data_IF_664254796975
#
_entry.id   IF_664254796975
#
_cell.length_a   1.000
_cell.length_b   1.000
_cell.length_c   1.000
_cell.angle_alpha   90.00
_cell.angle_beta   90.00
_cell.angle_gamma   90.00
#
_symmetry.space_group_name_H-M   'P 1'
#
loop_
_entity.id
_entity.type
_entity.pdbx_description
1 polymer ?
#
# COMPACT_ATOMS: atom_id res chain seq x y z
N UNK A 1 -13.26 2.32 10.09
CA UNK A 1 -12.07 2.46 8.83
C UNK A 1 -12.64 3.99 8.69
N UNK A 2 -11.58 4.47 8.31
CA UNK A 2 -11.64 6.05 7.39
C UNK A 2 -12.09 6.27 6.31
N UNK A 3 -13.29 6.84 5.53
CA UNK A 3 -13.69 6.61 4.22
C UNK A 3 -12.91 7.02 3.20
N UNK A 4 -11.69 8.02 3.59
CA UNK A 4 -11.20 7.77 2.04
C UNK A 4 -9.90 6.47 1.97
N UNK A 5 -9.43 5.99 3.08
CA UNK A 5 -9.01 4.60 3.12
C UNK A 5 -9.79 3.67 2.17
N UNK A 6 -11.19 3.44 2.69
CA UNK A 6 -12.00 2.77 2.01
C UNK A 6 -11.96 3.00 1.04
N UNK A 7 -12.24 4.29 0.32
CA UNK A 7 -12.47 4.47 -1.28
C UNK A 7 -11.21 4.03 -1.59
N UNK A 8 -10.09 4.25 -1.30
CA UNK A 8 -8.80 4.28 -1.77
C UNK A 8 -8.46 2.60 -1.79
N UNK A 9 -8.83 1.69 -0.97
CA UNK A 9 -8.60 -0.07 -1.12
C UNK A 9 -9.63 -0.48 -1.77
N UNK A 10 -10.78 -0.02 -1.66
CA UNK A 10 -11.50 -0.04 -3.21
C UNK A 10 -10.96 -0.44 -4.69
N UNK A 11 -10.59 1.14 -4.90
CA UNK A 11 -10.01 0.96 -6.00
C UNK A 11 -8.62 0.34 -6.38
N UNK A 12 -7.76 0.21 -5.17
CA UNK A 12 -6.51 -0.38 -4.73
C UNK A 12 -6.66 -2.34 -5.15
N UNK A 13 -7.76 -2.61 -4.88
CA UNK A 13 -8.09 -4.02 -5.10
C UNK A 13 -9.50 -4.55 -5.59
N UNK A 14 -9.72 -3.35 -6.28
CA UNK A 14 -10.78 -3.83 -7.75
C UNK A 14 -12.02 -4.14 -7.54
N UNK A 15 -12.63 -3.71 -5.98
CA UNK A 15 -13.48 -3.97 -5.55
C UNK A 15 -14.56 -2.96 -5.07
N UNK A 16 -15.73 -3.14 -4.13
CA UNK A 16 -16.46 -1.92 -3.80
C UNK A 16 -16.47 -1.75 -2.87
N UNK A 17 -16.58 -0.26 -2.28
CA UNK A 17 -16.32 0.07 -0.73
C UNK A 17 -17.21 -0.52 0.64
N UNK A 18 -18.18 -0.93 0.13
CA UNK A 18 -19.24 -2.00 1.17
C UNK A 18 -18.45 -3.46 1.24
N UNK A 19 -17.58 -3.91 0.28
CA UNK A 19 -16.77 -5.43 0.31
C UNK A 19 -15.51 -4.64 1.48
N UNK A 20 -14.86 -3.80 1.16
CA UNK A 20 -13.65 -3.01 1.97
C UNK A 20 -14.25 -3.49 3.30
N UNK A 21 -15.57 -2.27 3.30
CA UNK A 21 -15.82 -2.42 4.90
C UNK A 21 -16.67 -3.73 6.04
N UNK A 22 -16.57 -4.44 4.75
CA UNK A 22 -16.92 -5.78 5.12
C UNK A 22 -15.72 -6.94 6.31
N UNK A 23 -16.15 -7.67 7.37
CA UNK A 23 -15.64 -8.64 7.96
C UNK A 23 -14.81 -9.62 6.97
N UNK A 24 -14.86 -10.07 5.50
CA UNK A 24 -15.49 -11.05 4.86
C UNK A 24 -13.54 -10.56 3.88
N UNK A 25 -12.61 -11.87 3.67
CA UNK A 25 -11.46 -11.99 2.92
C UNK A 25 -11.84 -11.62 1.55
N UNK A 26 -10.69 -10.54 0.64
CA UNK A 26 -11.71 -10.41 -0.58
C UNK A 26 -10.59 -11.03 -1.29
N UNK A 27 -10.81 -11.43 -2.74
CA UNK A 27 -9.85 -11.78 -3.22
C UNK A 27 -10.27 -11.24 -5.05
N UNK A 28 -9.93 -10.54 -5.63
CA UNK A 28 -9.98 -10.07 -7.19
C UNK A 28 -9.29 -9.84 -7.80
N UNK A 29 -9.74 -10.35 -9.23
CA UNK A 29 -8.89 -10.14 -10.48
C UNK A 29 -8.87 -8.86 -10.58
N UNK A 30 -7.28 -8.84 -10.75
CA UNK A 30 -6.45 -7.55 -10.67
C UNK A 30 -7.15 -6.62 -12.50
N UNK A 31 -7.54 -5.47 -12.02
CA UNK A 31 -7.92 -4.92 -13.38
C UNK A 31 -7.30 -3.18 -13.14
N UNK A 32 -6.79 -2.48 -13.71
CA UNK A 32 -5.79 -1.33 -14.02
C UNK A 32 -7.34 -0.41 -13.53
N UNK A 33 -7.57 0.26 -12.78
CA UNK A 33 -8.62 1.39 -12.28
C UNK A 33 -7.91 2.75 -12.34
N UNK A 34 -8.19 3.99 -12.43
CA UNK A 34 -7.52 5.18 -12.47
C UNK A 34 -7.79 5.42 -11.15
N UNK A 35 -6.47 6.02 -10.55
CA UNK A 35 -6.14 6.65 -9.06
C UNK A 35 -6.20 5.06 -7.94
N UNK A 36 -5.02 3.88 -9.03
CA UNK A 36 -4.89 3.06 -8.01
C UNK A 36 -3.52 3.33 -7.85
N UNK A 37 -3.24 3.11 -6.35
CA UNK A 37 -1.36 3.32 -6.30
C UNK A 37 -0.56 2.38 -6.56
N UNK A 38 0.31 2.93 -6.83
CA UNK A 38 1.17 1.93 -7.85
C UNK A 38 2.32 1.82 -6.51
N UNK A 39 2.47 0.57 -6.58
CA UNK A 39 3.52 0.21 -5.57
C UNK A 39 4.88 -0.56 -6.06
N UNK A 40 4.56 -1.59 -7.66
CA UNK A 40 4.81 -2.52 -8.49
C UNK A 40 6.09 -1.31 -9.16
N UNK A 41 6.86 -2.23 -9.82
CA UNK A 41 7.54 -1.76 -11.08
C UNK A 41 7.50 -2.73 -12.11
N UNK A 42 6.74 -2.34 -12.94
CA UNK A 42 6.25 -3.22 -14.32
C UNK A 42 4.25 -3.64 -14.14
N UNK A 43 4.60 -4.87 -14.08
CA UNK A 43 2.94 -5.79 -14.07
C UNK A 43 2.58 -6.38 -12.71
N UNK A 44 1.72 -5.81 -12.15
CA UNK A 44 1.37 -6.38 -10.94
C UNK A 44 0.91 -7.59 -11.20
N UNK A 45 1.22 -8.76 -10.90
CA UNK A 45 1.24 -9.82 -10.60
C UNK A 45 0.21 -10.64 -9.84
N UNK A 46 0.45 -9.67 -8.14
CA UNK A 46 -0.20 -10.32 -6.97
C UNK A 46 0.03 -8.91 -6.07
N UNK A 47 -1.30 -8.32 -5.24
CA UNK A 47 -1.35 -7.43 -4.39
C UNK A 47 -1.81 -7.91 -3.38
N UNK A 48 -1.15 -7.88 -1.93
CA UNK A 48 -2.37 -8.70 -0.60
C UNK A 48 -1.81 -7.38 0.78
N UNK A 49 -3.30 -7.30 0.94
CA UNK A 49 -3.00 -6.00 2.33
C UNK A 49 -3.53 -6.85 3.32
N UNK A 50 -3.13 -6.72 4.61
CA UNK A 50 -4.22 -7.22 5.86
C UNK A 50 -4.53 -5.86 6.45
N UNK A 51 -5.69 -5.74 6.91
CA UNK A 51 -6.39 -5.03 7.49
C UNK A 51 -7.76 -5.26 8.58
N UNK A 52 -7.81 -4.73 9.42
CA UNK A 52 -9.07 -5.20 10.68
C UNK A 52 -9.12 -6.63 10.51
N UNK A 53 -7.99 -7.50 10.33
CA UNK A 53 -8.29 -8.47 10.69
C UNK A 53 -8.90 -9.71 9.19
N UNK A 54 -8.86 -8.96 8.11
CA UNK A 54 -8.94 -9.33 6.86
C UNK A 54 -8.17 -9.53 5.91
N UNK A 55 -8.16 -10.57 5.00
CA UNK A 55 -7.07 -10.28 4.00
C UNK A 55 -7.84 -9.61 2.56
N UNK A 56 -7.47 -8.30 1.69
CA UNK A 56 -7.65 -8.01 0.81
C UNK A 56 -6.44 -8.56 -0.63
N UNK A 57 -6.50 -9.12 -1.72
CA UNK A 57 -6.05 -9.51 -2.58
C UNK A 57 -6.37 -9.32 -3.88
N UNK A 58 -5.44 -9.11 -4.87
CA UNK A 58 -6.04 -8.67 -5.91
C UNK A 58 -4.83 -8.75 -6.85
N UNK A 59 -4.78 -10.16 -8.13
CA UNK A 59 -3.43 -10.26 -8.66
C UNK A 59 -4.38 -10.79 -9.61
N UNK A 60 -3.60 -11.29 -10.74
CA UNK A 60 -3.47 -12.46 -12.25
C UNK A 60 -4.84 -13.29 -11.80
N UNK A 61 -5.82 -13.57 -13.00
CA UNK A 61 -6.58 -14.57 -12.39
C UNK A 61 -5.94 -15.82 -12.40
N UNK A 62 -5.18 -17.09 -12.31
CA UNK A 62 -4.80 -17.87 -12.07
C UNK A 62 -4.11 -17.78 -10.87
N UNK A 63 -3.31 -16.83 -10.20
CA UNK A 63 -2.39 -16.83 -9.02
C UNK A 63 -3.77 -16.58 -7.88
N UNK A 64 -4.59 -15.43 -8.46
CA UNK A 64 -5.46 -14.87 -7.66
C UNK A 64 -6.79 -16.46 -6.78
N UNK A 65 -6.71 -16.81 -8.16
CA UNK A 65 -7.40 -18.17 -7.65
C UNK A 65 -7.10 -19.20 -6.94
N UNK A 66 -6.28 -19.38 -7.36
CA UNK A 66 -4.85 -20.27 -5.99
C UNK A 66 -5.14 -19.55 -4.93
N UNK A 67 -5.13 -18.60 -4.56
CA UNK A 67 -4.76 -17.51 -3.44
C UNK A 67 -6.03 -17.98 -2.58
N UNK A 68 -7.06 -17.58 -3.44
CA UNK A 68 -8.38 -17.48 -2.65
C UNK A 68 -8.78 -18.86 -2.08
N UNK A 69 -8.69 -20.07 -2.93
CA UNK A 69 -8.44 -21.55 -2.29
C UNK A 69 -7.47 -21.69 -1.36
N UNK A 70 -6.39 -21.70 -1.23
CA UNK A 70 -5.42 -21.70 0.28
C UNK A 70 -5.34 -21.33 1.12
N UNK A 71 -6.06 -19.74 1.15
CA UNK A 71 -6.35 -18.42 2.23
C UNK A 71 -7.84 -17.97 2.40
N UNK A 72 -8.75 -18.08 1.87
CA UNK A 72 -10.08 -17.79 1.68
C UNK A 72 -10.88 -18.09 3.49
N UNK A 73 -10.53 -18.31 4.14
CA UNK A 73 -10.65 -19.25 5.84
C UNK A 73 -9.48 -18.36 6.49
N UNK A 74 -8.54 -17.99 6.14
CA UNK A 74 -7.31 -17.35 6.71
C UNK A 74 -7.86 -16.44 7.88
N UNK A 75 -7.26 -16.19 8.64
CA UNK A 75 -7.32 -14.70 9.47
C UNK A 75 -6.22 -14.00 9.18
N UNK A 76 -6.37 -12.44 8.25
CA UNK A 76 -5.63 -11.67 8.16
C UNK A 76 -4.55 -11.16 9.00
N UNK A 77 -5.00 -11.15 10.18
CA UNK A 77 -4.76 -10.44 11.22
C UNK A 77 -2.79 -11.40 11.61
N UNK A 78 -2.80 -12.63 11.41
CA UNK A 78 -2.07 -13.31 11.22
C UNK A 78 -1.19 -13.53 10.03
N UNK A 79 -1.49 -13.23 8.65
CA UNK A 79 -1.39 -13.26 7.61
C UNK A 79 0.24 -13.36 6.91
N UNK A 80 0.51 -12.18 8.05
CA UNK A 80 1.89 -11.82 7.97
C UNK A 80 3.17 -12.58 8.52
N UNK A 81 2.90 -13.56 9.29
CA UNK A 81 3.89 -14.00 9.95
C UNK A 81 4.15 -14.75 9.31
N UNK A 82 5.82 -15.46 9.43
CA UNK A 82 6.62 -16.33 9.11
C UNK A 82 6.12 -17.46 8.48
N UNK A 83 4.95 -18.46 8.83
CA UNK A 83 4.45 -19.67 7.90
C UNK A 83 3.69 -19.04 6.94
N UNK A 84 2.93 -18.20 7.19
CA UNK A 84 1.89 -18.01 6.01
C UNK A 84 2.39 -17.22 4.99
N UNK A 85 4.07 -16.23 5.54
CA UNK A 85 4.51 -16.01 4.31
C UNK A 85 5.14 -17.61 3.14
N UNK A 86 5.69 -17.84 4.38
CA UNK A 86 6.35 -19.51 3.88
C UNK A 86 5.55 -20.06 2.77
N UNK A 87 4.34 -20.59 3.10
CA UNK A 87 3.18 -21.09 2.48
C UNK A 87 2.82 -20.02 1.05
N UNK A 88 2.61 -18.75 1.25
CA UNK A 88 2.42 -18.17 0.35
C UNK A 88 3.88 -18.03 -0.63
N UNK A 89 4.77 -18.17 -0.23
CA UNK A 89 5.57 -17.90 -1.20
C UNK A 89 6.29 -19.34 -1.85
N UNK A 90 6.21 -20.46 -1.19
CA UNK A 90 5.81 -21.95 -1.92
C UNK A 90 4.94 -22.01 -2.95
N UNK A 91 3.86 -21.40 -2.54
CA UNK A 91 3.27 -21.41 -3.89
C UNK A 91 2.82 -20.49 -4.84
N UNK A 92 3.40 -19.53 -4.65
CA UNK A 92 3.68 -18.22 -5.99
C UNK A 92 5.16 -18.80 -6.86
N UNK A 93 5.97 -20.49 -6.61
CA UNK A 93 7.10 -20.27 -7.20
C UNK A 93 6.08 -21.44 -8.52
N UNK A 94 4.94 -21.84 -8.09
CA UNK A 94 4.36 -22.34 -9.47
C UNK A 94 3.71 -21.67 -10.42
N UNK A 95 3.76 -20.48 -10.09
CA UNK A 95 3.85 -19.38 -11.09
C UNK A 95 4.31 -18.30 -11.65
N UNK A 96 6.03 -19.21 -11.32
CA UNK A 96 7.83 -18.50 -11.47
C UNK A 96 7.27 -16.98 -10.95
N UNK A 97 6.58 -16.46 -9.69
CA UNK A 97 6.29 -15.35 -8.77
C UNK A 97 7.56 -15.63 -7.66
N UNK A 98 7.71 -14.69 -6.67
CA UNK A 98 8.36 -14.41 -5.67
C UNK A 98 7.72 -13.01 -4.73
N UNK A 99 7.54 -13.28 -3.55
CA UNK A 99 7.55 -12.32 -2.78
C UNK A 99 8.60 -11.66 -2.67
N UNK A 100 8.32 -10.07 -3.80
CA UNK A 100 8.82 -8.63 -4.01
C UNK A 100 9.45 -8.14 -2.35
N UNK A 101 8.31 -7.92 -2.26
CA UNK A 101 8.36 -6.33 -0.90
C UNK A 101 7.57 -7.14 0.21
N UNK A 102 7.21 -6.95 1.21
CA UNK A 102 6.42 -6.74 2.07
C UNK A 102 6.79 -5.91 3.01
N UNK A 103 5.68 -4.70 3.89
CA UNK A 103 6.28 -3.83 4.57
C UNK A 103 4.51 -3.46 5.13
N UNK A 104 4.81 -3.04 6.71
CA UNK A 104 3.70 -2.52 7.74
C UNK A 104 3.27 -1.35 7.23
N UNK A 105 2.10 -0.70 6.71
CA UNK A 105 1.61 0.23 7.02
C UNK A 105 0.81 1.28 8.15
N UNK A 106 1.22 2.56 8.39
CA UNK A 106 0.74 3.05 9.58
C UNK A 106 -0.70 3.74 9.05
N UNK A 107 -2.25 4.23 9.84
CA UNK A 107 -3.16 4.90 9.59
C UNK A 107 -2.91 5.64 10.88
N UNK A 108 -2.89 7.08 10.30
CA UNK A 108 -3.45 7.85 11.88
C UNK A 108 -5.37 7.40 12.39
N UNK A 109 -5.25 7.14 13.33
CA UNK A 109 -6.50 7.38 14.08
C UNK A 109 -7.05 8.36 14.44
N UNK A 110 -5.89 9.30 15.18
CA UNK A 110 -6.37 10.06 15.74
C UNK A 110 -5.27 11.39 15.00
N UNK A 111 -5.58 13.09 14.68
CA UNK A 111 -4.36 13.76 14.68
C UNK A 111 -4.50 14.33 16.36
N UNK A 112 -2.98 14.52 16.62
CA UNK A 112 -2.92 15.52 17.66
C UNK A 112 -2.24 17.16 17.14
N UNK A 113 -3.06 18.09 17.70
CA UNK A 113 -2.15 19.14 17.82
C UNK A 113 -1.06 19.04 17.92
N UNK A 114 -0.06 19.55 17.22
CA UNK A 114 1.23 19.83 17.47
C UNK A 114 1.89 21.15 17.76
N UNK A 115 2.28 21.40 18.80
CA UNK A 115 3.03 22.79 19.12
C UNK A 115 3.91 23.16 17.93
N UNK A 116 4.19 23.86 17.02
CA UNK A 116 4.40 24.27 15.48
C UNK A 116 5.13 25.43 15.93
N UNK A 117 5.45 26.24 17.18
CA UNK A 117 5.32 27.64 17.77
C UNK A 117 6.81 28.11 17.25
N UNK A 118 7.63 27.09 17.33
CA UNK A 118 9.37 27.44 16.53
C UNK A 118 9.73 26.99 15.72
N UNK A 119 8.67 26.19 14.75
CA UNK A 119 9.00 26.18 13.14
C UNK A 119 7.48 26.49 11.98
N UNK A 120 8.62 27.02 11.58
CA UNK A 120 7.71 27.44 10.07
C UNK A 120 7.47 26.39 9.18
N UNK A 121 6.55 25.89 8.97
CA UNK A 121 5.89 24.78 8.40
C UNK A 121 5.22 25.21 7.14
N UNK A 122 5.99 24.50 5.53
CA UNK A 122 5.65 24.83 4.31
C UNK A 122 5.44 23.53 3.91
N UNK A 123 4.63 23.78 3.21
CA UNK A 123 4.00 22.63 2.13
C UNK A 123 4.51 22.52 0.60
N UNK A 124 4.93 22.00 -0.02
CA UNK A 124 5.51 21.80 -1.59
C UNK A 124 4.71 20.74 -2.10
N UNK A 125 3.87 21.35 -3.57
CA UNK A 125 3.54 20.27 -4.00
C UNK A 125 4.24 19.98 -5.43
N UNK A 126 4.06 18.88 -6.04
CA UNK A 126 4.52 18.75 -7.43
C UNK A 126 5.84 19.40 -7.96
N UNK A 127 5.97 20.54 -8.44
CA UNK A 127 7.43 21.03 -9.07
C UNK A 127 8.01 21.77 -8.43
N UNK A 128 7.06 21.68 -7.18
CA UNK A 128 8.22 22.67 -6.04
C UNK A 128 8.90 21.88 -5.41
N UNK A 129 9.06 20.80 -5.53
CA UNK A 129 9.67 19.34 -4.81
C UNK A 129 11.17 19.26 -5.94
N UNK A 130 11.21 19.86 -6.94
CA UNK A 130 12.50 19.73 -7.91
C UNK A 130 13.42 20.02 -6.89
N UNK A 131 13.50 21.35 -6.45
CA UNK A 131 14.67 21.85 -5.85
C UNK A 131 15.50 21.32 -4.82
N UNK A 132 14.57 19.94 -4.36
CA UNK A 132 15.23 19.05 -3.34
C UNK A 132 16.08 17.87 -4.26
N UNK A 133 15.72 17.70 -5.64
CA UNK A 133 16.29 16.55 -6.13
C UNK A 133 17.74 16.68 -6.35
N UNK A 134 18.88 15.80 -5.88
CA UNK A 134 19.93 15.61 -5.62
C UNK A 134 20.85 16.31 -4.55
N UNK A 135 19.49 16.81 -3.62
CA UNK A 135 20.58 17.00 -2.19
C UNK A 135 20.44 16.54 -1.36
N UNK A 136 21.96 15.83 -1.24
CA UNK A 136 21.91 15.10 0.17
C UNK A 136 20.88 14.50 0.94
N UNK A 137 21.00 15.58 1.81
CA UNK A 137 20.05 16.44 3.38
C UNK A 137 18.90 15.83 2.81
N UNK A 138 18.67 16.18 1.70
CA UNK A 138 16.46 15.01 1.94
C UNK A 138 16.60 13.81 1.11
N UNK A 139 17.93 13.26 0.95
CA UNK A 139 17.79 11.67 -0.12
C UNK A 139 16.73 10.80 0.64
N UNK A 140 16.28 10.94 1.69
CA UNK A 140 15.70 10.13 2.72
C UNK A 140 14.81 10.27 2.88
N UNK A 141 14.26 11.31 2.76
CA UNK A 141 12.77 12.23 2.38
C UNK A 141 12.36 11.87 1.15
N UNK A 142 12.92 12.24 0.21
CA UNK A 142 12.29 11.93 -1.18
C UNK A 142 12.91 11.06 -2.21
N UNK A 143 12.42 10.44 -2.79
CA UNK A 143 13.02 9.25 -3.73
C UNK A 143 12.80 9.17 -4.98
N UNK A 144 12.19 10.71 -5.48
CA UNK A 144 12.12 10.98 -6.69
C UNK A 144 12.04 9.81 -7.73
N UNK A 145 11.30 8.80 -8.08
CA UNK A 145 11.19 7.83 -8.44
C UNK A 145 9.85 8.16 -10.31
N UNK A 146 10.22 8.02 -11.30
CA UNK A 146 9.29 7.90 -12.14
C UNK A 146 7.54 7.75 -11.56
N UNK A 147 7.90 6.18 -10.76
CA UNK A 147 6.00 6.33 -9.96
C UNK A 147 6.46 4.96 -8.74
N UNK A 148 6.16 5.26 -7.80
CA UNK A 148 5.21 6.26 -7.43
C UNK A 148 6.13 7.63 -7.66
N UNK A 149 5.38 8.99 -7.69
CA UNK A 149 5.97 10.02 -7.41
C UNK A 149 6.01 10.24 -6.22
N UNK A 150 6.59 11.25 -5.76
CA UNK A 150 6.28 12.26 -4.83
C UNK A 150 5.60 13.17 -4.88
N UNK A 151 4.28 13.54 -4.56
CA UNK A 151 3.42 14.59 -4.21
C UNK A 151 3.66 15.85 -3.70
N UNK A 152 3.78 15.34 -2.76
CA UNK A 152 4.01 16.22 -1.22
C UNK A 152 4.60 16.36 -0.67
N UNK A 153 5.74 17.60 -0.61
CA UNK A 153 6.84 17.22 0.84
C UNK A 153 6.29 18.44 1.80
N UNK A 154 6.80 18.09 3.18
CA UNK A 154 6.48 19.17 4.26
C UNK A 154 7.31 19.31 4.66
N UNK A 155 8.04 20.65 5.11
CA UNK A 155 9.74 21.29 5.71
C UNK A 155 9.13 22.07 6.54
N UNK A 156 9.26 21.35 8.13
CA UNK A 156 9.34 21.90 9.25
C UNK A 156 10.83 22.90 9.44
N UNK A 157 10.80 24.01 9.75
CA UNK A 157 12.10 25.37 9.58
C UNK A 157 12.03 25.79 10.61
N UNK A 158 13.46 26.02 11.34
CA UNK A 158 13.97 26.35 12.73
C UNK A 158 15.19 27.85 12.39
N UNK A 159 14.57 28.99 12.89
CA UNK A 159 15.79 30.10 12.80
C UNK A 159 16.52 29.88 13.35
#
# INVERSE_FOLDING_TARGET
MNEILVKQLAIDFCTEEGAVASRENIFTVYTPLQGRRIFEEGECFLKIACINGKILASGKKDIIAWVRETFKDRSGAWFMDVEALHELEAGLKMFHCQIAQAHPFYIATEMSEVDTKDYEIRIFEGEELEPFRGDERFGEAFLFHELPKDEIGVGAYRD
#
